data_IF_637992014712
#
_entry.id   IF_637992014712
#
_cell.length_a   1.000
_cell.length_b   1.000
_cell.length_c   1.000
_cell.angle_alpha   90.00
_cell.angle_beta   90.00
_cell.angle_gamma   90.00
#
_symmetry.space_group_name_H-M   'P 1'
#
loop_
_entity.id
_entity.type
_entity.pdbx_description
1 polymer ?
#
# COMPACT_ATOMS: atom_id res chain seq x y z
N UNK A 1 -19.75 -53.33 34.38
CA UNK A 1 -18.39 -53.47 33.66
C UNK A 1 -18.29 -52.83 31.90
N UNK A 2 -19.69 -52.89 31.49
CA UNK A 2 -19.91 -51.69 30.38
C UNK A 2 -19.81 -50.53 30.00
N UNK A 3 -20.05 -49.50 31.27
CA UNK A 3 -19.64 -48.67 31.14
C UNK A 3 -18.43 -47.44 31.78
N UNK A 4 -17.04 -49.03 31.76
CA UNK A 4 -15.83 -48.20 31.71
C UNK A 4 -15.01 -48.25 30.58
N UNK A 5 -15.84 -49.26 29.79
CA UNK A 5 -15.05 -49.14 28.30
C UNK A 5 -15.33 -47.93 26.91
N UNK A 6 -16.03 -47.56 27.40
CA UNK A 6 -16.83 -45.75 26.77
C UNK A 6 -15.97 -44.70 26.96
N UNK A 7 -15.30 -44.81 28.70
CA UNK A 7 -14.75 -43.55 28.76
C UNK A 7 -13.13 -43.81 28.24
N UNK A 8 -12.62 -44.84 27.95
CA UNK A 8 -10.95 -45.14 27.59
C UNK A 8 -10.65 -44.89 26.18
N UNK A 9 -11.93 -44.82 25.60
CA UNK A 9 -12.18 -44.70 23.50
C UNK A 9 -11.90 -42.62 23.46
N UNK A 10 -12.67 -42.21 24.27
CA UNK A 10 -12.80 -40.88 24.46
C UNK A 10 -11.38 -40.00 24.44
N UNK A 11 -10.70 -40.53 25.13
CA UNK A 11 -9.39 -40.37 25.34
C UNK A 11 -8.11 -40.34 24.49
N UNK A 12 -8.53 -41.07 23.33
CA UNK A 12 -7.44 -41.65 22.29
C UNK A 12 -7.47 -40.34 21.00
N UNK A 13 -8.39 -39.32 20.91
CA UNK A 13 -9.17 -38.81 20.08
C UNK A 13 -8.47 -37.20 20.36
N UNK A 14 -7.44 -37.16 21.41
CA UNK A 14 -6.88 -35.66 21.43
C UNK A 14 -5.44 -35.63 21.12
N UNK A 15 -4.84 -36.34 20.01
CA UNK A 15 -3.13 -36.29 19.45
C UNK A 15 -3.13 -36.23 18.60
N UNK A 16 -3.48 -35.38 17.88
CA UNK A 16 -2.63 -34.82 16.38
C UNK A 16 -3.29 -32.99 16.39
N UNK A 17 -3.41 -31.98 16.94
CA UNK A 17 -2.73 -30.94 16.74
C UNK A 17 -0.97 -30.80 16.19
N UNK A 18 -0.88 -30.66 15.29
CA UNK A 18 0.35 -30.79 14.87
C UNK A 18 1.09 -29.23 14.89
N UNK A 19 1.87 -29.00 16.16
CA UNK A 19 2.88 -28.04 16.96
C UNK A 19 3.50 -27.28 15.28
N UNK A 20 3.16 -26.02 15.35
CA UNK A 20 3.80 -25.45 14.33
C UNK A 20 5.44 -25.78 14.53
N UNK A 21 6.19 -26.55 13.58
CA UNK A 21 7.36 -26.84 13.86
C UNK A 21 8.20 -25.42 14.18
N UNK A 22 8.96 -25.60 15.10
CA UNK A 22 9.93 -24.42 15.42
C UNK A 22 10.65 -23.85 14.28
N UNK A 23 9.96 -22.60 14.24
CA UNK A 23 10.77 -21.92 13.24
C UNK A 23 12.58 -22.18 12.99
N UNK A 24 13.04 -22.39 11.82
CA UNK A 24 14.67 -22.95 11.98
C UNK A 24 15.35 -21.51 12.33
N UNK A 25 15.67 -21.43 13.16
CA UNK A 25 16.50 -20.31 13.31
C UNK A 25 18.16 -20.52 13.37
N UNK A 26 18.56 -21.68 12.76
CA UNK A 26 20.17 -22.06 12.58
C UNK A 26 21.00 -20.98 11.58
N UNK A 27 22.09 -21.00 11.49
CA UNK A 27 23.35 -20.02 10.53
C UNK A 27 22.56 -20.07 9.07
N UNK A 28 22.16 -21.10 8.74
CA UNK A 28 21.16 -21.25 7.11
C UNK A 28 20.21 -21.16 6.74
N UNK A 29 19.03 -20.76 7.86
CA UNK A 29 18.05 -20.26 8.04
C UNK A 29 18.03 -18.50 8.16
N UNK A 30 19.27 -17.91 8.87
CA UNK A 30 19.41 -16.65 9.05
C UNK A 30 19.99 -16.74 7.64
N UNK A 31 21.11 -16.96 7.18
CA UNK A 31 21.97 -16.46 5.60
C UNK A 31 20.53 -16.60 4.44
N UNK A 32 19.49 -17.62 4.83
CA UNK A 32 18.72 -17.28 3.92
C UNK A 32 17.50 -16.40 3.86
N UNK A 33 17.33 -15.75 4.94
CA UNK A 33 16.86 -14.40 5.42
C UNK A 33 17.54 -13.07 5.15
N UNK A 34 18.53 -13.00 5.62
CA UNK A 34 19.56 -12.28 4.95
C UNK A 34 19.57 -11.83 3.77
N UNK A 35 20.08 -13.49 2.41
CA UNK A 35 19.74 -13.31 1.05
C UNK A 35 18.63 -12.51 0.44
N UNK A 36 17.47 -12.98 1.33
CA UNK A 36 16.18 -12.53 0.44
C UNK A 36 15.79 -11.25 0.29
N UNK A 37 16.12 -10.67 2.14
CA UNK A 37 16.59 -9.13 1.99
C UNK A 37 16.96 -8.21 1.22
N UNK A 38 18.16 -8.91 1.07
CA UNK A 38 19.32 -8.41 -0.11
C UNK A 38 18.24 -8.59 -1.66
N UNK A 39 17.58 -9.56 -2.26
CA UNK A 39 16.89 -9.65 -3.25
C UNK A 39 15.88 -8.02 -3.01
N UNK A 40 15.22 -7.78 -1.93
CA UNK A 40 14.40 -6.91 -1.46
C UNK A 40 14.79 -5.80 -2.26
N UNK A 41 15.80 -5.34 -1.59
CA UNK A 41 16.89 -4.06 -1.52
C UNK A 41 17.10 -3.68 -3.18
N UNK A 42 17.95 -4.52 -3.57
CA UNK A 42 18.30 -4.70 -4.73
C UNK A 42 16.86 -4.34 -6.22
N UNK A 43 15.95 -5.17 -6.10
CA UNK A 43 15.28 -4.92 -6.75
C UNK A 43 14.17 -3.80 -6.74
N UNK A 44 14.10 -3.21 -5.12
CA UNK A 44 13.77 -1.52 -5.23
C UNK A 44 14.91 -0.87 -5.92
N UNK A 45 16.08 -0.81 -5.64
CA UNK A 45 17.31 -0.15 -6.22
C UNK A 45 17.03 0.19 -7.76
N UNK A 46 17.15 -1.55 -8.49
CA UNK A 46 17.09 -1.13 -9.71
C UNK A 46 15.50 -0.55 -10.79
N UNK A 47 14.74 -0.48 -9.46
CA UNK A 47 13.33 -0.05 -10.28
C UNK A 47 13.87 1.35 -10.81
N UNK A 48 13.10 1.83 -11.77
CA UNK A 48 13.41 2.76 -12.60
C UNK A 48 12.50 4.36 -11.88
N UNK A 49 13.33 5.32 -11.97
CA UNK A 49 13.12 6.79 -11.45
C UNK A 49 12.75 7.47 -13.05
N UNK A 50 11.78 6.94 -13.50
CA UNK A 50 11.17 6.95 -14.97
C UNK A 50 9.89 7.49 -15.13
N UNK A 51 9.56 8.55 -15.68
CA UNK A 51 8.10 9.35 -15.69
C UNK A 51 6.90 8.19 -16.50
N UNK A 52 6.13 7.85 -15.28
CA UNK A 52 4.78 7.19 -15.03
C UNK A 52 3.57 7.79 -15.44
N UNK A 53 2.57 6.73 -16.21
CA UNK A 53 1.15 7.31 -15.91
C UNK A 53 0.30 6.00 -15.96
N UNK A 54 -0.44 6.11 -14.72
CA UNK A 54 -1.18 5.27 -14.14
C UNK A 54 -2.98 4.82 -14.17
N UNK A 55 -3.43 4.21 -14.80
CA UNK A 55 -5.36 4.50 -15.03
C UNK A 55 -6.02 3.54 -13.59
N UNK A 56 -6.27 3.77 -12.79
CA UNK A 56 -5.95 3.23 -11.71
C UNK A 56 -7.94 3.01 -11.59
N UNK A 57 -8.30 1.65 -10.62
CA UNK A 57 -9.76 1.59 -9.98
C UNK A 57 -9.59 1.45 -8.73
N UNK A 58 -10.28 1.87 -8.03
CA UNK A 58 -10.47 1.83 -6.38
C UNK A 58 -11.77 1.70 -6.23
N UNK A 59 -11.65 0.44 -5.23
CA UNK A 59 -13.39 0.24 -4.77
C UNK A 59 -12.95 0.51 -3.18
N UNK A 60 -13.71 1.29 -2.41
CA UNK A 60 -13.75 1.10 -0.93
C UNK A 60 -15.03 1.55 0.14
N UNK A 61 -14.82 1.28 1.42
CA UNK A 61 -15.68 1.45 1.77
C UNK A 61 -15.78 0.59 3.19
N UNK A 62 -17.03 -0.06 3.79
CA UNK A 62 -17.49 -0.87 4.42
C UNK A 62 -18.13 -1.94 3.87
N UNK A 63 -18.05 -3.36 4.35
CA UNK A 63 -19.16 -4.39 4.57
C UNK A 63 -20.58 -3.85 3.79
N UNK A 64 -21.10 -3.97 2.89
CA UNK A 64 -22.59 -3.24 2.49
C UNK A 64 -22.69 -1.90 1.86
N UNK A 65 -21.75 -1.80 1.97
CA UNK A 65 -21.45 0.00 1.35
C UNK A 65 -20.25 0.29 0.98
N UNK A 66 -20.05 -0.01 -0.24
CA UNK A 66 -19.23 0.29 -1.10
C UNK A 66 -18.45 1.09 -2.72
N UNK A 67 -18.18 1.87 -2.59
CA UNK A 67 -17.97 2.87 -3.81
C UNK A 67 -17.15 2.56 -4.47
N UNK A 68 -17.18 3.05 -5.84
CA UNK A 68 -16.02 2.65 -6.88
C UNK A 68 -15.81 4.19 -7.61
N UNK A 69 -14.11 4.28 -7.63
CA UNK A 69 -13.72 5.54 -8.88
C UNK A 69 -12.77 5.18 -9.34
N UNK A 70 -12.53 6.06 -10.47
CA UNK A 70 -11.01 5.66 -11.32
C UNK A 70 -10.34 6.49 -11.12
N UNK A 71 -9.20 6.61 -11.03
CA UNK A 71 -8.31 7.73 -11.45
C UNK A 71 -6.66 7.70 -12.43
N UNK A 72 -6.55 8.58 -12.65
CA UNK A 72 -5.02 9.00 -13.47
C UNK A 72 -4.03 9.89 -12.47
N UNK A 73 -3.12 8.48 -12.19
CA UNK A 73 -2.11 9.22 -11.12
C UNK A 73 -0.60 9.14 -12.29
N UNK A 74 -0.09 9.80 -12.17
CA UNK A 74 1.37 10.53 -12.80
C UNK A 74 1.96 10.98 -12.22
N UNK A 75 3.59 11.19 -12.85
CA UNK A 75 4.88 11.81 -12.10
C UNK A 75 5.70 11.71 -13.10
N UNK A 76 6.82 12.61 -12.77
CA UNK A 76 8.22 12.28 -13.23
C UNK A 76 9.04 11.71 -12.23
N UNK A 77 8.80 10.73 -11.33
CA UNK A 77 9.44 9.89 -10.49
C UNK A 77 8.85 10.33 -9.09
N UNK A 78 9.55 9.93 -8.03
CA UNK A 78 8.67 10.24 -6.29
C UNK A 78 8.24 11.65 -5.86
N UNK A 79 8.51 13.11 -6.79
CA UNK A 79 7.91 13.88 -6.51
C UNK A 79 7.14 14.80 -8.06
N UNK A 80 6.82 15.79 -7.40
CA UNK A 80 5.45 16.21 -8.55
C UNK A 80 4.96 15.12 -9.20
N UNK A 81 3.68 14.96 -7.74
CA UNK A 81 2.78 14.06 -8.39
C UNK A 81 1.60 14.18 -8.80
N UNK A 82 0.79 13.92 -9.86
CA UNK A 82 -0.79 13.99 -10.23
C UNK A 82 -1.50 12.95 -10.02
N UNK A 83 -2.60 13.52 -8.78
CA UNK A 83 -3.42 12.48 -8.87
C UNK A 83 -5.53 12.81 -9.16
N UNK A 84 -5.96 12.71 -10.41
CA UNK A 84 -7.00 13.36 -10.80
C UNK A 84 -8.09 11.96 -10.67
N UNK A 85 -9.09 12.06 -9.68
CA UNK A 85 -10.40 11.52 -9.27
C UNK A 85 -11.11 11.73 -10.00
N UNK A 86 -11.83 10.36 -10.60
CA UNK A 86 -12.95 10.43 -11.10
C UNK A 86 -14.08 9.62 -10.65
N UNK A 87 -15.33 9.74 -10.60
CA UNK A 87 -16.74 9.10 -10.56
C UNK A 87 -17.26 8.60 -11.31
N UNK A 88 -18.27 7.73 -11.71
CA UNK A 88 -18.83 7.45 -12.91
C UNK A 88 -18.28 7.18 -13.99
N UNK A 89 -18.96 8.15 -15.32
CA UNK A 89 -18.46 8.65 -16.45
C UNK A 89 -17.60 9.38 -16.81
N UNK A 90 -16.61 9.51 -15.85
CA UNK A 90 -15.36 10.13 -15.99
C UNK A 90 -15.63 11.99 -15.30
N UNK A 91 -16.74 11.91 -14.36
CA UNK A 91 -16.86 13.15 -13.50
C UNK A 91 -15.67 13.63 -12.63
N UNK A 92 -14.92 14.28 -12.73
CA UNK A 92 -13.56 14.72 -11.49
C UNK A 92 -13.98 15.18 -10.74
N UNK A 93 -13.52 14.86 -9.45
CA UNK A 93 -14.02 14.92 -8.22
C UNK A 93 -13.12 15.09 -7.43
N UNK A 94 -11.93 14.74 -7.82
CA UNK A 94 -11.07 15.86 -6.96
C UNK A 94 -9.92 15.69 -8.04
N UNK A 95 -8.78 16.57 -8.11
CA UNK A 95 -7.72 16.96 -8.40
C UNK A 95 -6.65 17.01 -7.48
N UNK A 96 -5.73 16.08 -7.50
CA UNK A 96 -4.03 16.51 -6.26
C UNK A 96 -2.97 16.44 -6.84
N UNK A 97 -2.28 17.42 -6.31
CA UNK A 97 -1.16 17.81 -6.70
C UNK A 97 -0.30 16.96 -5.36
N UNK A 98 0.73 16.44 -5.05
CA UNK A 98 1.70 16.37 -4.37
C UNK A 98 3.48 16.98 -4.72
N UNK A 99 3.48 17.49 -4.37
CA UNK A 99 5.35 18.32 -4.98
C UNK A 99 6.42 17.94 -3.68
N UNK A 100 5.87 17.06 -2.70
CA UNK A 100 7.21 16.55 -1.52
C UNK A 100 7.23 17.81 -0.37
N UNK A 101 6.43 18.91 -0.45
CA UNK A 101 6.12 19.83 0.46
C UNK A 101 4.68 20.38 0.67
N UNK A 102 4.15 19.83 -0.06
CA UNK A 102 2.49 20.67 0.00
C UNK A 102 1.93 19.36 -1.02
N UNK A 103 0.97 19.56 -0.24
CA UNK A 103 -0.16 18.59 -0.79
C UNK A 103 -1.62 19.15 -0.88
N UNK A 104 -1.97 19.44 -1.93
CA UNK A 104 -3.44 20.39 -2.84
C UNK A 104 -4.17 19.45 -3.72
N UNK A 105 -5.60 19.34 -2.89
CA UNK A 105 -6.28 19.19 -3.67
C UNK A 105 -7.52 20.14 -3.97
N UNK A 106 -8.28 20.05 -5.33
CA UNK A 106 -9.31 21.06 -5.49
C UNK A 106 -10.37 20.23 -6.09
N UNK A 107 -11.63 20.47 -5.43
CA UNK A 107 -13.00 19.52 -5.54
C UNK A 107 -13.84 20.88 -6.24
N UNK A 108 -13.79 20.23 -7.23
CA UNK A 108 -14.32 20.89 -8.78
C UNK A 108 -16.15 21.26 -8.62
N UNK A 109 -16.44 20.18 -7.59
CA UNK A 109 -18.15 20.10 -7.56
C UNK A 109 -18.39 21.26 -6.27
N UNK A 110 -17.53 21.43 -5.37
CA UNK A 110 -16.98 22.57 -4.48
C UNK A 110 -16.24 23.97 -4.47
N UNK A 111 -15.88 23.88 -6.08
CA UNK A 111 -15.08 24.98 -6.31
C UNK A 111 -14.11 25.25 -5.26
N UNK A 112 -13.24 24.59 -4.53
CA UNK A 112 -12.39 24.95 -3.07
C UNK A 112 -11.20 24.39 -3.64
N UNK A 113 -10.16 24.72 -3.62
CA UNK A 113 -9.18 24.15 -3.04
C UNK A 113 -8.32 24.33 -1.44
N UNK A 114 -8.40 22.81 -0.77
CA UNK A 114 -7.55 22.53 -0.17
C UNK A 114 -5.92 22.40 0.37
N UNK A 115 -5.44 22.87 1.33
CA UNK A 115 -3.82 22.59 1.24
C UNK A 115 -3.33 22.41 2.76
N UNK A 116 -2.43 21.23 2.29
CA UNK A 116 -2.33 20.84 3.56
C UNK A 116 -0.64 20.59 3.66
N UNK A 117 0.56 21.20 4.51
CA UNK A 117 1.78 21.16 5.13
C UNK A 117 2.10 19.92 6.10
N UNK A 118 3.03 19.12 5.67
CA UNK A 118 2.99 18.05 6.91
C UNK A 118 3.30 16.51 6.52
N UNK A 119 3.59 15.73 7.33
CA UNK A 119 3.65 14.18 7.01
C UNK A 119 2.70 13.24 7.32
N UNK A 120 1.09 13.33 7.46
CA UNK A 120 0.56 12.61 8.34
C UNK A 120 -1.11 12.70 7.12
N UNK A 121 -0.59 10.90 6.22
CA UNK A 121 -1.44 10.68 5.55
C UNK A 121 -2.74 11.62 5.03
N UNK A 122 -2.33 12.19 4.10
CA UNK A 122 -3.17 13.45 3.52
C UNK A 122 -4.28 12.33 2.94
N UNK A 123 -3.79 11.63 1.98
CA UNK A 123 -5.18 10.45 1.15
C UNK A 123 -6.21 9.91 2.09
N UNK A 124 -6.24 9.59 3.16
CA UNK A 124 -6.51 9.30 4.04
C UNK A 124 -8.09 10.61 4.88
N UNK A 125 -7.47 11.76 4.88
CA UNK A 125 -8.06 12.81 5.06
C UNK A 125 -8.94 13.32 4.08
N UNK A 126 -8.68 13.18 2.65
CA UNK A 126 -9.79 13.09 1.69
C UNK A 126 -10.13 12.36 1.26
N UNK A 127 -10.41 11.31 1.92
CA UNK A 127 -11.46 9.76 2.03
C UNK A 127 -11.30 8.92 1.06
N UNK A 128 -9.64 8.91 0.56
CA UNK A 128 -9.14 7.97 -0.38
C UNK A 128 -8.05 7.01 0.42
N UNK A 129 -8.54 6.22 0.56
CA UNK A 129 -8.39 4.97 1.93
C UNK A 129 -7.30 4.19 1.82
N UNK A 130 -6.16 5.18 1.91
CA UNK A 130 -4.77 4.19 1.59
C UNK A 130 -3.82 4.85 2.47
N UNK A 131 -3.37 4.15 3.55
CA UNK A 131 -2.56 4.82 4.60
C UNK A 131 -1.15 5.49 4.33
N UNK A 132 -1.13 5.93 2.98
CA UNK A 132 0.34 6.33 2.26
C UNK A 132 0.37 7.51 1.94
N UNK A 133 1.24 8.65 1.57
CA UNK A 133 1.40 9.52 0.57
C UNK A 133 1.37 9.62 -0.05
N UNK A 134 0.95 10.15 -1.79
CA UNK A 134 0.73 9.70 -2.76
C UNK A 134 2.49 9.37 -3.44
N UNK A 135 3.91 9.88 -2.60
CA UNK A 135 5.42 9.97 -3.02
C UNK A 135 5.67 8.01 -2.48
N UNK A 136 5.06 7.98 -1.53
CA UNK A 136 5.00 6.20 -1.40
C UNK A 136 4.17 5.47 -2.03
N UNK A 137 2.79 5.90 -2.46
CA UNK A 137 1.89 5.21 -3.74
C UNK A 137 2.82 4.91 -4.52
N UNK A 138 3.50 6.15 -4.86
CA UNK A 138 4.32 5.94 -6.56
C UNK A 138 5.54 5.09 -6.34
N UNK A 139 5.80 5.25 -5.29
CA UNK A 139 7.47 4.37 -4.95
C UNK A 139 6.97 2.91 -5.15
N UNK A 140 5.58 2.46 -4.29
CA UNK A 140 5.01 0.95 -4.06
C UNK A 140 4.63 0.66 -5.73
N UNK A 141 3.85 1.07 -6.53
CA UNK A 141 3.14 1.13 -7.60
C UNK A 141 4.49 1.03 -8.78
N UNK A 142 5.52 1.37 -8.62
CA UNK A 142 6.64 1.37 -9.48
C UNK A 142 7.56 0.88 -9.02
N UNK A 143 7.76 -0.45 -8.11
CA UNK A 143 8.42 -1.17 -7.57
C UNK A 143 9.98 -0.99 -6.60
N UNK A 144 9.71 0.64 -5.98
CA UNK A 144 10.99 0.99 -5.34
C UNK A 144 10.05 0.78 -3.64
N UNK A 145 10.47 -0.23 -3.48
CA UNK A 145 9.77 -1.11 -2.63
C UNK A 145 10.41 -0.15 -0.89
N UNK A 146 11.65 -0.62 -1.28
CA UNK A 146 12.65 0.16 -0.08
C UNK A 146 12.29 1.52 0.68
N UNK A 147 11.88 2.87 -0.50
CA UNK A 147 11.46 3.60 -0.14
C UNK A 147 10.03 4.24 0.78
N UNK A 148 9.17 2.76 0.61
CA UNK A 148 8.09 2.67 1.37
C UNK A 148 8.24 1.95 2.33
N UNK A 149 8.76 0.72 2.67
CA UNK A 149 9.33 0.28 3.87
C UNK A 149 10.39 -0.22 4.35
N UNK A 150 11.42 1.15 4.18
CA UNK A 150 12.31 1.45 4.52
C UNK A 150 13.64 0.21 3.86
N UNK A 151 15.05 0.69 4.63
CA UNK A 151 16.22 -0.40 4.15
C UNK A 151 16.61 -1.06 5.20
N UNK A 152 16.04 -1.36 6.56
CA UNK A 152 16.01 -1.76 7.53
C UNK A 152 15.33 -2.74 8.52
N UNK A 153 15.37 -3.64 9.49
CA UNK A 153 14.49 -4.29 9.86
C UNK A 153 15.51 -4.89 11.42
N UNK A 154 14.54 -4.97 12.52
CA UNK A 154 14.87 -5.73 13.85
C UNK A 154 14.53 -6.83 13.64
N UNK A 155 14.20 -8.01 13.15
CA UNK A 155 13.89 -8.94 13.60
C UNK A 155 13.75 -9.82 11.87
N UNK A 156 13.88 -10.93 11.37
CA UNK A 156 13.44 -11.90 10.29
C UNK A 156 12.84 -12.85 10.99
N UNK A 157 11.82 -14.11 10.80
CA UNK A 157 11.71 -15.12 10.54
C UNK A 157 11.34 -15.71 9.22
N UNK A 158 11.39 -16.91 9.09
CA UNK A 158 10.80 -17.81 7.70
C UNK A 158 9.10 -18.03 8.44
N UNK A 159 8.71 -18.38 7.11
CA UNK A 159 7.21 -18.90 7.43
C UNK A 159 7.20 -19.57 6.25
N UNK A 160 5.60 -20.60 6.29
CA UNK A 160 5.75 -21.75 5.37
C UNK A 160 5.57 -20.80 4.10
N UNK A 161 5.47 -21.81 3.38
CA UNK A 161 5.02 -21.66 1.75
C UNK A 161 6.23 -20.88 1.00
N UNK A 162 7.41 -20.71 1.64
CA UNK A 162 8.56 -20.03 1.10
C UNK A 162 8.56 -18.69 0.71
N UNK A 163 7.66 -17.83 2.24
CA UNK A 163 7.54 -16.39 2.98
C UNK A 163 8.79 -16.67 3.80
N UNK A 164 8.93 -15.03 4.23
CA UNK A 164 9.89 -14.60 5.36
C UNK A 164 9.14 -13.02 5.57
N UNK A 165 9.11 -13.28 6.73
CA UNK A 165 8.27 -11.87 7.56
C UNK A 165 9.32 -10.91 8.12
N UNK A 166 9.56 -9.54 8.24
CA UNK A 166 10.41 -9.11 8.55
C UNK A 166 9.68 -7.91 9.52
N UNK A 167 10.47 -7.59 10.77
CA UNK A 167 10.10 -6.64 11.73
C UNK A 167 10.63 -5.18 11.10
N UNK A 168 10.03 -3.81 10.36
CA UNK A 168 10.45 -3.29 9.99
C UNK A 168 11.08 -1.76 11.03
N UNK A 169 12.00 -1.78 10.51
CA UNK A 169 12.88 0.04 11.68
C UNK A 169 12.37 1.10 10.64
N UNK A 170 11.71 1.70 11.78
CA UNK A 170 11.17 3.29 11.50
C UNK A 170 9.69 3.31 11.05
N UNK A 171 9.82 4.20 9.68
CA UNK A 171 8.33 4.53 9.24
C UNK A 171 8.23 4.29 7.87
N UNK A 172 7.01 3.44 7.55
CA UNK A 172 5.98 3.32 8.29
C UNK A 172 5.34 2.56 9.45
N UNK A 173 6.69 1.73 9.73
CA UNK A 173 6.81 0.49 10.63
C UNK A 173 5.68 -0.54 10.09
N UNK A 174 6.04 -1.63 11.34
CA UNK A 174 4.81 -2.68 11.39
C UNK A 174 6.33 -3.68 10.69
N UNK A 175 5.55 -4.68 9.74
CA UNK A 175 6.14 -5.54 9.42
C UNK A 175 5.98 -6.35 8.30
N UNK A 176 7.15 -6.81 6.98
CA UNK A 176 6.36 -6.82 5.57
C UNK A 176 7.08 -8.21 5.43
N UNK A 177 6.08 -9.17 4.65
CA UNK A 177 6.36 -10.38 4.23
C UNK A 177 6.95 -10.16 3.16
N UNK A 178 7.82 -11.45 2.52
CA UNK A 178 8.70 -10.94 1.19
C UNK A 178 8.90 -12.86 0.55
N UNK A 179 8.24 -12.88 -0.68
CA UNK A 179 8.19 -14.57 -1.11
C UNK A 179 9.45 -14.51 -1.67
N UNK A 180 9.89 -15.99 -2.03
CA UNK A 180 11.53 -16.09 -2.56
C UNK A 180 12.37 -15.31 -3.50
N UNK A 181 11.22 -14.27 -4.19
CA UNK A 181 11.77 -13.60 -5.18
C UNK A 181 12.61 -12.49 -4.60
N UNK A 182 12.47 -11.58 -2.88
CA UNK A 182 12.27 -10.62 -2.34
C UNK A 182 11.26 -9.37 -2.70
N UNK A 183 10.16 -9.99 -3.18
CA UNK A 183 8.94 -9.09 -3.37
C UNK A 183 8.17 -9.04 -1.97
N UNK A 184 7.43 -7.74 -1.66
CA UNK A 184 6.94 -7.73 -0.87
C UNK A 184 5.23 -8.22 -1.27
N UNK A 185 4.48 -9.69 -0.04
CA UNK A 185 3.48 -9.84 -0.84
C UNK A 185 2.44 -9.18 0.25
N UNK A 186 3.00 -9.07 1.63
CA UNK A 186 2.34 -8.14 2.67
C UNK A 186 3.07 -7.30 3.66
N UNK A 187 1.88 -6.43 3.62
CA UNK A 187 2.78 -5.42 5.16
C UNK A 187 1.46 -5.19 5.81
N UNK A 188 2.15 -5.25 7.43
CA UNK A 188 1.07 -4.99 8.40
C UNK A 188 1.86 -3.74 9.18
N UNK A 189 0.62 -2.59 9.30
CA UNK A 189 1.15 -1.74 10.05
C UNK A 189 1.02 -1.60 11.13
N UNK A 190 2.21 -1.35 12.13
CA UNK A 190 2.71 -1.34 13.34
C UNK A 190 1.02 -1.13 14.48
N UNK A 191 0.79 -1.66 14.99
CA UNK A 191 -0.83 -1.49 15.74
C UNK A 191 -0.66 -0.17 16.53
N UNK A 192 -1.42 0.93 16.37
CA UNK A 192 -1.60 2.29 17.61
C UNK A 192 -2.73 1.79 18.36
N UNK A 193 -2.90 1.50 19.30
CA UNK A 193 -4.20 1.31 20.37
C UNK A 193 -5.09 0.09 19.72
N UNK A 194 -4.41 -0.96 19.04
CA UNK A 194 -5.01 -2.42 18.61
C UNK A 194 -5.58 -1.93 17.14
N UNK A 195 -5.19 -0.50 16.59
CA UNK A 195 -5.95 -0.10 15.05
C UNK A 195 -4.64 -0.66 14.38
N UNK A 196 -5.11 -0.67 12.95
CA UNK A 196 -3.79 -0.82 12.18
C UNK A 196 -4.61 -1.27 10.72
N UNK A 197 -3.19 -0.96 9.65
CA UNK A 197 -3.79 -1.69 8.61
C UNK A 197 -3.35 -3.03 8.06
N UNK A 198 -4.03 -3.35 7.35
CA UNK A 198 -2.95 -4.52 6.52
C UNK A 198 -2.95 -4.43 4.79
N UNK A 199 -2.50 -4.67 4.34
CA UNK A 199 -2.06 -4.90 2.91
C UNK A 199 -1.49 -5.79 2.27
N UNK A 200 -2.45 -6.27 1.17
CA UNK A 200 -1.67 -7.61 0.19
C UNK A 200 -1.63 -7.19 -1.02
N UNK A 201 -0.56 -7.52 -1.95
CA UNK A 201 0.38 -7.16 -2.64
C UNK A 201 0.26 -8.38 -3.98
N UNK A 202 -0.81 -7.93 -4.88
CA UNK A 202 -0.55 -8.76 -6.03
C UNK A 202 0.40 -8.23 -7.10
N UNK A 203 0.60 -8.78 -7.96
CA UNK A 203 1.79 -8.53 -8.89
C UNK A 203 0.90 -9.09 -10.65
N UNK A 204 1.70 -7.66 -11.88
CA UNK A 204 1.31 -8.89 -13.05
C UNK A 204 2.66 -9.62 -13.98
N UNK A 205 2.35 -10.19 -14.82
CA UNK A 205 3.03 -11.32 -15.66
C UNK A 205 4.21 -10.34 -15.93
N UNK A 206 4.63 -9.05 -15.48
CA UNK A 206 5.57 -8.40 -16.43
C UNK A 206 7.32 -8.85 -15.64
N UNK A 207 8.07 -8.63 -16.26
CA UNK A 207 9.65 -8.66 -15.85
C UNK A 207 10.26 -7.18 -16.22
N UNK A 208 10.68 -6.63 -14.71
CA UNK A 208 10.18 -7.65 -13.56
C UNK A 208 8.78 -7.13 -13.60
N UNK A 209 8.29 -8.45 -12.39
CA UNK A 209 6.46 -7.97 -12.11
C UNK A 209 6.72 -6.95 -11.41
N UNK A 210 5.76 -5.90 -11.44
CA UNK A 210 4.94 -5.17 -10.47
C UNK A 210 3.83 -4.92 -10.09
N UNK A 211 3.54 -4.04 -9.06
CA UNK A 211 2.29 -4.47 -8.52
C UNK A 211 1.29 -3.91 -9.22
N UNK A 212 0.45 -4.77 -9.45
CA UNK A 212 -0.99 -4.77 -10.28
C UNK A 212 -2.66 -4.55 -8.89
N UNK A 213 -2.08 -5.37 -8.33
CA UNK A 213 -3.42 -4.78 -7.31
C UNK A 213 -2.99 -4.69 -5.79
N UNK A 214 -3.17 -3.76 -5.30
CA UNK A 214 -3.36 -3.92 -3.42
C UNK A 214 -4.63 -3.96 -2.95
N UNK A 215 -4.58 -4.45 -1.87
CA UNK A 215 -5.87 -5.01 -1.32
C UNK A 215 -5.42 -4.85 0.45
N UNK A 216 -5.95 -3.30 0.44
CA UNK A 216 -6.30 -2.77 1.81
C UNK A 216 -7.53 -3.23 2.90
N UNK A 217 -7.16 -3.77 4.23
CA UNK A 217 -8.21 -3.72 5.41
C UNK A 217 -7.51 -3.21 6.44
N UNK A 218 -8.33 -2.38 6.81
CA UNK A 218 -8.60 -2.03 8.63
C UNK A 218 -8.85 -2.65 9.70
N UNK A 219 -8.41 -2.39 10.69
CA UNK A 219 -8.91 -3.40 11.90
C UNK A 219 -10.58 -3.17 12.49
N UNK A 220 -10.78 -1.86 11.93
CA UNK A 220 -12.47 -0.96 12.15
C UNK A 220 -13.36 -1.88 11.06
N UNK A 221 -13.00 -2.35 9.77
CA UNK A 221 -13.81 -3.10 9.15
C UNK A 221 -13.55 -2.42 7.81
N UNK A 222 -12.89 -0.90 7.60
CA UNK A 222 -12.77 -0.48 6.60
C UNK A 222 -11.66 -1.29 5.54
N UNK A 223 -12.65 -1.35 3.94
CA UNK A 223 -11.56 -2.23 2.88
C UNK A 223 -11.44 -0.93 1.76
N UNK A 224 -10.27 -1.52 1.14
CA UNK A 224 -10.11 -0.67 0.04
C UNK A 224 -9.64 -2.01 -1.21
N UNK A 225 -9.49 -1.68 -2.73
CA UNK A 225 -8.90 -2.36 -3.23
C UNK A 225 -8.70 -1.65 -4.34
N UNK A 226 -6.99 -0.99 -4.66
CA UNK A 226 -6.55 -0.26 -5.60
C UNK A 226 -6.32 -1.49 -6.77
N UNK A 227 -6.55 -1.25 -8.36
CA UNK A 227 -6.15 -2.45 -9.19
C UNK A 227 -5.44 -0.94 -9.95
N UNK A 228 -4.74 -1.57 -10.58
CA UNK A 228 -3.77 -1.11 -11.74
C UNK A 228 -4.37 -1.37 -12.93
N UNK A 229 -5.13 -0.68 -13.80
CA UNK A 229 -5.62 -1.15 -15.14
C UNK A 229 -4.68 -1.20 -16.31
N UNK A 230 -4.17 0.14 -16.44
CA UNK A 230 -3.09 0.31 -17.42
C UNK A 230 -1.72 0.99 -16.90
N UNK A 231 -0.48 1.35 -17.22
CA UNK A 231 0.51 1.37 -16.62
C UNK A 231 1.14 1.69 -18.28
N UNK A 232 1.15 3.35 -18.05
CA UNK A 232 2.58 3.51 -19.40
C UNK A 232 3.76 3.98 -19.08
N UNK A 233 4.50 4.23 -19.96
CA UNK A 233 5.58 4.42 -19.64
C UNK A 233 5.88 5.58 -20.69
N UNK A 234 5.90 6.77 -20.47
CA UNK A 234 6.07 8.19 -21.32
C UNK A 234 7.82 8.22 -21.65
N UNK A 235 7.33 8.60 -23.08
CA UNK A 235 9.05 8.86 -23.34
C UNK A 235 9.49 10.02 -22.88
N UNK A 236 9.12 10.55 -22.88
CA UNK A 236 9.04 12.05 -21.87
C UNK A 236 8.88 12.43 -20.62
N UNK A 237 9.30 13.56 -19.84
CA UNK A 237 8.92 13.74 -18.75
C UNK A 237 8.00 14.99 -18.94
N UNK A 238 6.68 14.76 -17.88
CA UNK A 238 5.73 15.52 -17.73
C UNK A 238 6.40 17.12 -17.67
N UNK A 239 5.95 18.09 -18.48
CA UNK A 239 6.15 19.59 -18.41
C UNK A 239 5.78 20.45 -16.76
N UNK A 240 6.17 21.12 -16.74
CA UNK A 240 5.70 21.76 -15.43
C UNK A 240 4.35 22.12 -15.68
N UNK A 241 3.53 22.57 -16.78
CA UNK A 241 2.16 22.72 -17.05
C UNK A 241 1.31 21.38 -16.96
N UNK A 242 2.14 20.43 -17.03
CA UNK A 242 1.05 18.82 -17.37
C UNK A 242 1.11 18.64 -15.10
N UNK A 243 2.44 19.09 -14.09
CA UNK A 243 2.44 19.11 -13.26
C UNK A 243 2.13 19.71 -12.25
N UNK A 244 1.03 21.16 -12.65
CA UNK A 244 0.65 21.89 -11.78
C UNK A 244 -0.64 21.78 -12.02
N UNK A 245 -1.01 22.25 -10.49
CA UNK A 245 -2.43 22.31 -10.38
C UNK A 245 -2.71 23.92 -10.44
N UNK A 246 -3.83 24.76 -11.17
CA UNK A 246 -3.92 26.12 -10.84
C UNK A 246 -5.50 25.49 -10.60
N UNK A 247 -5.98 26.46 -9.54
CA UNK A 247 -7.29 26.83 -9.13
C UNK A 247 -7.63 27.95 -9.87
N UNK A 248 -9.16 28.12 -9.71
CA UNK A 248 -9.85 28.89 -10.71
C UNK A 248 -9.88 30.29 -9.87
N UNK A 249 -9.85 31.70 -9.94
CA UNK A 249 -9.43 32.11 -9.60
C UNK A 249 -10.61 33.27 -8.42
N UNK A 250 -11.98 32.25 -8.50
CA UNK A 250 -12.80 32.55 -7.06
C UNK A 250 -12.91 30.99 -6.13
N UNK A 251 -12.12 30.52 -6.92
CA UNK A 251 -11.69 29.20 -5.65
C UNK A 251 -11.42 29.62 -4.25
N UNK A 252 -12.05 29.48 -3.25
CA UNK A 252 -10.94 29.85 -1.91
C UNK A 252 -9.62 28.37 -1.77
N UNK A 253 -8.84 29.03 -0.93
CA UNK A 253 -7.82 27.82 -0.47
C UNK A 253 -8.16 27.88 0.53
N UNK A 254 -8.09 26.63 1.24
CA UNK A 254 -8.55 26.04 2.90
C UNK A 254 -7.86 25.35 3.45
N UNK A 255 -7.58 25.32 4.26
CA UNK A 255 -6.85 24.00 5.01
C UNK A 255 -7.64 22.77 4.96
N UNK A 256 -6.66 21.68 4.93
CA UNK A 256 -7.23 20.50 4.60
C UNK A 256 -8.32 19.81 6.02
N UNK A 257 -7.87 20.28 7.03
CA UNK A 257 -8.59 19.93 8.07
C UNK A 257 -9.68 20.47 8.01
N UNK A 258 -10.48 21.29 6.83
CA UNK A 258 -11.83 21.76 6.75
C UNK A 258 -12.41 21.32 5.41
N UNK A 259 -11.46 20.16 5.18
CA UNK A 259 -12.18 19.09 3.95
C UNK A 259 -13.16 17.86 4.65
N UNK A 260 -13.85 18.13 3.82
CA UNK A 260 -15.13 16.79 4.34
C UNK A 260 -15.35 16.32 3.15
N UNK A 261 -14.99 14.28 2.76
CA UNK A 261 -14.88 13.90 2.20
C UNK A 261 -16.93 13.76 1.83
N UNK A 262 -17.06 13.75 0.83
CA UNK A 262 -18.89 14.14 0.10
C UNK A 262 -19.42 11.84 -0.34
#
# INVERSE_FOLDING_TARGET
MKKLVLFACFLLLCACAKQPSPLDSGPEAQARLASRWQKFMAASEAAPRAPYRLQLSLRFGAEGDTRRVTALFWGNSDRQLRLDVMAGVGAVIAKILEDGQHFLVYSPSENKGYFYQGAARPLLRVGVPVPFDLGHLAALLNGRYATVFGDGHSAAAELPEGLARYELNGKPGGSVTLNAEGLPVTWREAPQGGKGWNMEIAYDDAAPPLPRRLTLTHTDGKRAILLVKEREKPARTFTAGQMSLTLPEDAPLLPLSEYRAQ
#
